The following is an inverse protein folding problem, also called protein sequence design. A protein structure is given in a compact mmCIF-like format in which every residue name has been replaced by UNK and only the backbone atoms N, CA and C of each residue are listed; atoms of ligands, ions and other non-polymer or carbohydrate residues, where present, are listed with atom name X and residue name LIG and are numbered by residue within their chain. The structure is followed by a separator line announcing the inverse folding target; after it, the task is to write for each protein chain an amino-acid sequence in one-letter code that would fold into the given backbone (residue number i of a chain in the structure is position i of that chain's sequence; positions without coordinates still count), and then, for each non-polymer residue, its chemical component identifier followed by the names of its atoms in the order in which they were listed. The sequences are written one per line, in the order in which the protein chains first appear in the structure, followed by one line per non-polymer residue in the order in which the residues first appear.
data_IF_549478190505
#
_entry.id   IF_549478190505
#
_cell.length_a   1.000
_cell.length_b   1.000
_cell.length_c   1.000
_cell.angle_alpha   90.00
_cell.angle_beta   90.00
_cell.angle_gamma   90.00
#
_symmetry.space_group_name_H-M   'P 1'
#
loop_
_entity.id
_entity.type
_entity.pdbx_description
1 polymer ?
#
# COMPACT_ATOMS: atom_id res chain seq x y z
N UNK A 1 -25.78 17.72 0.61
CA UNK A 1 -24.44 16.75 0.30
C UNK A 1 -23.35 16.91 -0.44
N UNK A 2 -21.81 17.17 -0.10
CA UNK A 2 -21.03 17.99 -1.22
C UNK A 2 -21.25 17.29 -2.48
N UNK A 3 -21.00 17.84 -3.53
CA UNK A 3 -20.69 16.63 -4.94
C UNK A 3 -19.78 15.83 -4.73
N UNK A 4 -19.76 14.99 -5.74
CA UNK A 4 -18.82 13.99 -5.67
C UNK A 4 -17.30 14.65 -6.18
N UNK A 5 -16.09 13.77 -5.60
CA UNK A 5 -14.86 14.30 -6.27
C UNK A 5 -14.78 14.46 -7.74
N UNK A 6 -15.63 13.28 -8.19
CA UNK A 6 -15.36 12.98 -9.58
C UNK A 6 -16.55 13.85 -11.12
N UNK A 7 -17.37 14.57 -9.62
CA UNK A 7 -18.02 15.79 -10.47
C UNK A 7 -17.40 17.24 -10.65
N UNK A 8 -16.75 17.49 -9.98
CA UNK A 8 -15.66 18.84 -9.74
C UNK A 8 -14.51 18.92 -11.14
N UNK A 9 -14.92 20.22 -11.88
CA UNK A 9 -13.91 21.05 -12.58
C UNK A 9 -12.55 20.61 -12.78
N UNK A 10 -12.39 19.01 -13.27
CA UNK A 10 -10.62 18.56 -13.16
C UNK A 10 -10.10 19.43 -14.31
N UNK A 11 -8.46 19.53 -14.90
CA UNK A 11 -7.92 18.83 -15.87
C UNK A 11 -7.90 17.46 -16.09
N UNK A 12 -8.23 17.13 -17.11
CA UNK A 12 -8.12 15.50 -17.32
C UNK A 12 -7.08 14.69 -16.82
N UNK A 13 -6.65 13.61 -16.32
CA UNK A 13 -6.20 12.71 -16.06
C UNK A 13 -4.87 12.45 -16.76
N UNK A 14 -3.44 13.33 -16.76
CA UNK A 14 -2.08 13.42 -17.54
C UNK A 14 -1.50 12.08 -17.65
N UNK A 15 -1.87 11.21 -16.98
CA UNK A 15 -1.65 9.77 -17.31
C UNK A 15 -1.52 8.72 -18.24
N UNK A 16 -1.82 9.02 -19.32
CA UNK A 16 -1.93 8.04 -20.51
C UNK A 16 -0.64 7.64 -21.17
N UNK A 17 -0.84 5.98 -21.61
CA UNK A 17 0.23 5.64 -22.70
C UNK A 17 0.72 6.57 -23.70
N UNK A 18 2.28 5.84 -23.63
CA UNK A 18 3.38 6.65 -24.42
C UNK A 18 3.69 7.84 -23.43
N UNK A 19 3.28 8.61 -22.37
CA UNK A 19 3.08 10.09 -21.86
C UNK A 19 5.07 9.79 -21.15
N UNK A 20 5.88 10.60 -21.56
CA UNK A 20 6.98 10.50 -21.04
C UNK A 20 7.19 11.63 -19.96
N UNK A 21 7.54 11.58 -18.63
CA UNK A 21 7.86 12.24 -17.61
C UNK A 21 9.06 11.88 -16.76
N UNK A 22 10.07 12.95 -15.94
CA UNK A 22 11.19 12.84 -15.73
C UNK A 22 10.17 13.66 -14.06
N UNK A 23 11.06 12.13 -13.12
CA UNK A 23 11.24 12.59 -11.65
C UNK A 23 12.20 12.22 -10.58
N UNK A 24 12.23 12.94 -9.53
CA UNK A 24 13.18 13.32 -8.98
C UNK A 24 13.58 12.27 -7.67
N UNK A 25 14.21 11.40 -7.38
CA UNK A 25 14.36 10.96 -5.99
C UNK A 25 14.09 11.95 -4.51
N UNK A 26 13.71 10.95 -3.73
CA UNK A 26 12.90 11.75 -2.67
C UNK A 26 12.60 11.27 -1.21
N UNK A 27 13.79 11.22 -0.36
CA UNK A 27 13.41 10.65 0.93
C UNK A 27 12.28 11.59 1.98
N UNK A 28 11.24 10.37 1.88
CA UNK A 28 9.82 11.17 2.34
C UNK A 28 10.60 11.35 4.40
N UNK A 29 9.53 12.18 4.80
CA UNK A 29 9.75 12.48 6.24
C UNK A 29 9.20 11.13 6.95
N UNK A 30 9.75 10.87 8.28
CA UNK A 30 8.82 9.90 8.98
C UNK A 30 7.55 9.42 8.53
N UNK A 31 7.23 8.24 8.46
CA UNK A 31 5.33 8.38 8.54
C UNK A 31 4.68 9.22 9.75
N UNK A 32 3.63 9.73 8.96
CA UNK A 32 2.49 10.40 9.23
C UNK A 32 1.62 9.93 10.49
N UNK A 33 1.35 10.54 12.07
CA UNK A 33 1.05 9.97 12.70
C UNK A 33 -0.49 9.65 12.45
N UNK A 34 -0.76 8.55 12.68
CA UNK A 34 -2.53 7.81 12.30
C UNK A 34 -3.13 7.92 13.56
N UNK A 35 -4.23 9.00 14.16
CA UNK A 35 -4.74 9.25 14.91
C UNK A 35 -6.31 8.45 14.26
N UNK A 36 -7.15 8.58 15.11
CA UNK A 36 -8.48 8.75 14.71
C UNK A 36 -8.97 9.89 14.31
N UNK A 37 -9.60 9.54 13.09
CA UNK A 37 -10.38 10.79 12.09
C UNK A 37 -8.58 11.70 11.71
N UNK A 38 -7.62 11.23 11.04
CA UNK A 38 -6.51 11.50 11.00
C UNK A 38 -6.50 12.48 9.22
N UNK A 39 -7.68 11.70 8.63
CA UNK A 39 -7.52 12.18 7.28
C UNK A 39 -8.84 12.72 6.73
N UNK A 40 -9.85 12.44 8.37
CA UNK A 40 -10.80 13.45 7.95
C UNK A 40 -11.46 15.12 7.57
N UNK A 41 -11.70 15.19 6.92
CA UNK A 41 -12.43 16.82 6.17
C UNK A 41 -13.25 17.63 6.92
N UNK A 42 -12.52 18.06 7.57
CA UNK A 42 -13.39 18.87 9.05
C UNK A 42 -14.03 20.65 8.41
N UNK A 43 -14.73 21.15 8.73
CA UNK A 43 -15.29 22.19 8.62
C UNK A 43 -14.76 23.28 7.60
N UNK A 44 -13.61 23.78 8.24
CA UNK A 44 -12.34 24.99 7.46
C UNK A 44 -12.28 23.52 5.92
N UNK A 45 -11.44 22.87 6.10
CA UNK A 45 -11.21 21.76 4.70
C UNK A 45 -12.57 21.66 3.75
N UNK A 46 -13.49 21.27 4.18
CA UNK A 46 -15.18 21.42 3.37
C UNK A 46 -15.39 22.32 3.13
N UNK A 47 -15.36 24.11 4.01
CA UNK A 47 -15.50 24.84 3.41
C UNK A 47 -13.97 25.53 2.30
N UNK A 48 -13.27 25.04 2.29
CA UNK A 48 -12.45 25.36 1.72
C UNK A 48 -12.61 25.04 -0.06
N UNK A 49 -13.14 23.38 0.25
CA UNK A 49 -13.88 22.49 -1.40
C UNK A 49 -14.48 23.36 -2.06
N UNK A 50 -15.24 23.70 -1.28
CA UNK A 50 -16.46 24.17 -1.81
C UNK A 50 -16.10 25.96 -2.41
N UNK A 51 -15.32 26.54 -2.16
CA UNK A 51 -14.99 27.98 -2.64
C UNK A 51 -13.48 27.83 -3.86
N UNK A 52 -12.91 26.75 -3.52
CA UNK A 52 -11.31 26.80 -4.31
C UNK A 52 -11.81 25.73 -5.54
N UNK A 53 -11.03 25.87 -7.01
CA UNK A 53 -11.36 25.03 -7.67
C UNK A 53 -10.25 23.77 -7.01
N UNK A 54 -10.57 22.08 -7.58
CA UNK A 54 -9.57 21.47 -6.77
C UNK A 54 -7.42 21.82 -7.48
N UNK A 55 -7.79 22.12 -8.42
CA UNK A 55 -6.16 22.52 -9.11
C UNK A 55 -5.54 23.24 -7.48
N UNK A 56 -6.17 24.66 -7.40
CA UNK A 56 -6.25 25.61 -6.59
C UNK A 56 -5.80 25.54 -5.04
N UNK A 57 -6.90 24.26 -4.98
CA UNK A 57 -6.49 23.79 -3.40
C UNK A 57 -4.85 22.63 -3.68
N UNK A 58 -4.61 21.94 -4.61
CA UNK A 58 -3.76 21.35 -5.00
C UNK A 58 -2.37 22.58 -4.86
N UNK A 59 -1.84 23.68 -5.58
CA UNK A 59 -1.21 24.42 -5.22
C UNK A 59 -1.04 25.06 -3.81
N UNK A 60 -2.04 25.06 -3.33
CA UNK A 60 -2.35 26.16 -1.66
C UNK A 60 -1.88 24.73 -0.76
N UNK A 61 -1.79 23.16 -0.78
CA UNK A 61 -1.58 21.88 0.16
C UNK A 61 -0.35 21.18 -0.84
N UNK A 62 1.00 22.18 -1.12
CA UNK A 62 1.92 20.82 -1.25
C UNK A 62 1.99 19.46 -0.35
N UNK A 63 2.94 18.64 -1.09
CA UNK A 63 2.79 17.14 -0.13
C UNK A 63 3.75 17.27 0.34
N UNK A 64 4.10 16.91 1.77
CA UNK A 64 4.42 17.03 2.68
C UNK A 64 6.12 17.41 2.27
N UNK A 65 7.02 18.47 2.85
CA UNK A 65 8.42 18.45 2.51
C UNK A 65 9.20 16.97 2.99
N UNK A 66 10.25 17.00 2.20
CA UNK A 66 11.24 15.99 2.69
C UNK A 66 12.56 16.31 2.18
N UNK A 67 13.76 15.36 2.11
CA UNK A 67 14.85 15.97 1.19
C UNK A 67 15.24 15.68 0.07
N UNK A 68 14.74 16.31 -1.18
CA UNK A 68 15.30 16.15 -2.48
C UNK A 68 16.56 15.79 -2.81
N UNK A 69 16.58 14.55 -3.78
CA UNK A 69 18.09 14.07 -3.78
C UNK A 69 18.36 14.43 -5.69
N UNK A 70 20.28 14.27 -6.09
CA UNK A 70 20.50 14.61 -7.11
C UNK A 70 19.73 13.58 -8.33
N UNK A 71 19.28 12.47 -7.66
CA UNK A 71 18.91 11.32 -9.04
C UNK A 71 17.61 11.79 -9.26
N UNK A 72 17.64 11.60 -10.63
CA UNK A 72 16.52 11.93 -11.60
C UNK A 72 16.39 10.51 -12.24
N UNK A 73 15.17 9.83 -12.98
CA UNK A 73 15.01 8.84 -13.55
C UNK A 73 13.52 9.29 -14.72
N UNK A 74 14.16 9.01 -15.78
CA UNK A 74 13.22 9.98 -17.09
C UNK A 74 12.41 8.40 -17.40
N UNK A 75 10.78 7.91 -17.53
CA UNK A 75 10.21 7.14 -17.80
C UNK A 75 9.07 7.53 -18.97
N UNK A 76 8.80 6.35 -19.42
CA UNK A 76 7.89 6.04 -20.76
C UNK A 76 6.76 5.16 -19.88
N UNK A 77 5.38 6.04 -20.26
CA UNK A 77 4.01 4.98 -19.72
C UNK A 77 4.23 4.08 -20.13
N UNK A 78 4.00 2.49 -20.11
CA UNK A 78 3.26 1.82 -20.98
C UNK A 78 2.02 1.20 -21.05
N UNK A 79 1.87 0.60 -19.69
CA UNK A 79 0.39 0.00 -19.68
C UNK A 79 -0.48 0.74 -18.19
N UNK A 80 -1.69 1.08 -18.35
CA UNK A 80 -2.64 1.57 -17.65
C UNK A 80 -2.96 0.46 -16.23
N UNK A 81 -2.72 0.43 -15.04
CA UNK A 81 -2.92 -0.94 -14.27
C UNK A 81 -4.01 0.08 -13.63
N UNK A 82 -4.39 0.88 -12.99
CA UNK A 82 -5.39 1.61 -12.09
C UNK A 82 -5.46 3.31 -12.47
N UNK A 83 -5.78 3.70 -13.35
CA UNK A 83 -5.73 5.81 -13.83
C UNK A 83 -6.94 5.57 -13.89
N UNK A 84 -7.40 6.61 -13.39
CA UNK A 84 -8.71 7.33 -13.77
C UNK A 84 -9.14 8.66 -12.35
N UNK A 85 -9.86 9.42 -12.80
CA UNK A 85 -10.51 10.26 -11.35
C UNK A 85 -10.96 9.56 -10.42
N UNK A 86 -11.09 9.99 -9.59
CA UNK A 86 -11.57 8.96 -8.08
C UNK A 86 -10.73 7.63 -7.51
N UNK A 87 -9.67 7.62 -8.48
CA UNK A 87 -8.84 6.64 -8.21
C UNK A 87 -7.44 7.02 -6.93
N UNK A 88 -7.61 6.33 -6.04
CA UNK A 88 -6.78 7.07 -4.27
C UNK A 88 -5.22 7.00 -5.24
N UNK A 89 -4.93 6.17 -5.29
CA UNK A 89 -3.39 6.01 -6.18
C UNK A 89 -3.44 5.78 -7.30
N UNK A 90 -2.70 6.17 -8.66
CA UNK A 90 -2.97 5.92 -9.35
C UNK A 90 -1.37 5.64 -10.19
N UNK A 91 -1.98 3.86 -10.33
CA UNK A 91 -1.07 2.27 -11.09
C UNK A 91 -1.01 2.81 -12.36
N UNK A 92 0.73 2.24 -13.13
CA UNK A 92 0.71 1.98 -14.48
C UNK A 92 2.27 1.42 -14.78
N UNK A 93 2.50 0.62 -15.41
CA UNK A 93 3.92 0.23 -15.92
C UNK A 93 4.94 1.19 -16.29
N UNK A 94 5.81 1.39 -16.67
CA UNK A 94 6.46 2.25 -17.27
C UNK A 94 8.03 2.19 -17.31
N UNK A 95 8.32 2.66 -18.75
CA UNK A 95 9.57 1.77 -18.53
C UNK A 95 10.95 3.06 -18.58
N UNK A 96 12.04 2.52 -18.20
CA UNK A 96 12.95 3.67 -17.93
C UNK A 96 14.05 3.90 -19.34
N UNK A 97 13.81 4.97 -19.32
CA UNK A 97 14.43 5.50 -20.59
C UNK A 97 15.49 5.75 -20.15
N UNK A 98 15.87 6.73 -19.42
CA UNK A 98 16.90 7.20 -18.84
C UNK A 98 17.28 7.31 -16.96
N UNK A 99 18.41 7.36 -16.49
CA UNK A 99 18.68 8.06 -14.81
C UNK A 99 20.04 8.56 -15.09
N UNK A 100 20.01 9.72 -14.00
CA UNK A 100 21.02 10.81 -13.63
C UNK A 100 20.74 10.71 -12.15
N UNK A 101 22.56 10.43 -11.65
CA UNK A 101 23.63 9.91 -12.54
C UNK A 101 23.03 8.42 -12.69
N UNK A 102 24.21 7.33 -13.15
CA UNK A 102 23.57 5.78 -13.78
C UNK A 102 23.47 5.05 -12.31
N UNK A 103 22.19 4.50 -12.35
CA UNK A 103 22.13 4.06 -11.29
C UNK A 103 22.04 2.32 -11.75
N UNK A 104 22.76 1.39 -10.93
CA UNK A 104 22.59 0.18 -10.83
C UNK A 104 21.38 -0.29 -10.64
N UNK A 105 20.49 -1.18 -11.69
CA UNK A 105 19.47 -1.69 -11.30
C UNK A 105 18.52 -1.07 -12.16
N UNK A 106 18.61 0.71 -12.62
CA UNK A 106 17.81 0.99 -13.66
C UNK A 106 18.24 0.54 -15.17
N UNK A 107 18.93 0.18 -15.67
CA UNK A 107 18.56 -0.50 -17.07
C UNK A 107 17.49 -0.05 -17.75
N UNK A 108 18.47 0.44 -18.79
CA UNK A 108 17.61 1.30 -20.21
C UNK A 108 16.58 -0.12 -20.33
N UNK A 109 15.26 0.50 -20.55
CA UNK A 109 14.03 -0.47 -21.38
C UNK A 109 13.62 -1.71 -20.22
N UNK A 110 14.25 -1.05 -18.69
CA UNK A 110 13.56 -1.83 -17.66
C UNK A 110 12.11 -1.86 -17.24
N UNK A 111 10.85 -2.19 -17.00
CA UNK A 111 9.66 -2.40 -16.63
C UNK A 111 9.53 -2.49 -15.12
N UNK A 112 9.06 -1.45 -15.11
CA UNK A 112 8.68 -1.09 -13.47
C UNK A 112 6.99 -0.59 -13.24
N UNK A 113 6.75 -0.68 -11.91
CA UNK A 113 5.28 0.28 -11.71
C UNK A 113 5.27 1.09 -10.64
N UNK A 114 4.67 2.31 -11.47
CA UNK A 114 5.01 3.69 -11.11
C UNK A 114 3.47 3.92 -9.93
N UNK A 115 3.69 4.01 -8.76
CA UNK A 115 2.47 4.27 -7.62
C UNK A 115 2.58 5.73 -8.12
N UNK A 116 1.55 6.50 -7.75
CA UNK A 116 1.79 7.99 -7.64
C UNK A 116 0.73 8.53 -6.95
N UNK A 117 0.38 9.19 -5.75
CA UNK A 117 -0.71 9.68 -5.20
C UNK A 117 -0.30 11.39 -5.27
N UNK A 118 -2.17 11.71 -6.32
CA UNK A 118 -1.56 12.69 -6.30
C UNK A 118 -3.18 12.99 -5.91
N UNK A 119 -3.59 14.05 -5.36
CA UNK A 119 -5.04 13.84 -4.44
C UNK A 119 -5.98 14.79 -5.32
N UNK A 120 -5.28 15.32 -6.67
CA UNK A 120 -6.60 15.86 -7.55
C UNK A 120 -7.09 14.76 -7.88
N UNK A 121 -6.64 13.64 -8.30
CA UNK A 121 -7.73 12.64 -8.31
C UNK A 121 -8.06 11.43 -7.72
N UNK A 122 -8.20 12.10 -6.17
CA UNK A 122 -8.75 10.82 -5.19
C UNK A 122 -9.82 11.28 -5.37
N UNK A 123 -10.06 10.15 -4.51
CA UNK A 123 -11.97 10.20 -4.20
C UNK A 123 -12.12 10.14 -2.37
N UNK A 124 -12.38 11.99 -2.54
CA UNK A 124 -12.41 12.53 -1.51
C UNK A 124 -13.82 11.97 -0.29
N UNK A 125 -14.90 10.79 -1.08
CA UNK A 125 -16.18 10.29 0.06
C UNK A 125 -16.74 11.99 -0.06
N UNK A 126 -17.30 12.89 -1.62
CA UNK A 126 -17.81 13.78 -0.89
C UNK A 126 -17.69 14.71 0.17
N UNK A 127 -16.75 14.91 0.12
CA UNK A 127 -15.48 15.53 1.14
C UNK A 127 -15.53 15.11 2.26
N UNK A 128 -16.15 13.75 2.59
CA UNK A 128 -15.65 13.65 3.96
C UNK A 128 -14.07 13.35 4.43
N UNK A 129 -13.22 12.75 2.99
CA UNK A 129 -12.13 13.11 3.58
C UNK A 129 -11.36 14.19 3.00
N UNK A 130 -9.79 13.99 3.61
CA UNK A 130 -9.03 15.45 3.00
C UNK A 130 -8.19 14.49 2.13
N UNK A 131 -7.98 14.69 1.06
CA UNK A 131 -7.22 14.08 -0.21
C UNK A 131 -5.68 14.28 0.08
N UNK A 132 -5.28 15.70 0.53
CA UNK A 132 -4.26 15.66 1.18
C UNK A 132 -3.49 14.70 1.72
N UNK A 133 -4.63 15.10 2.88
CA UNK A 133 -3.74 14.01 4.57
C UNK A 133 -3.75 12.53 3.57
N UNK A 134 -4.33 12.23 3.60
CA UNK A 134 -4.55 10.27 2.51
C UNK A 134 -3.28 10.22 2.01
N UNK A 135 -3.23 11.04 0.32
CA UNK A 135 -1.76 10.69 -0.10
C UNK A 135 -0.92 10.98 0.95
N UNK A 136 -0.33 11.79 1.52
CA UNK A 136 0.94 12.35 2.38
C UNK A 136 0.72 11.18 3.41
N UNK A 137 0.18 10.39 4.04
CA UNK A 137 -0.18 9.27 4.48
C UNK A 137 0.27 7.62 3.84
N UNK A 138 -0.51 7.64 2.71
CA UNK A 138 -0.11 6.78 2.12
C UNK A 138 1.09 6.31 1.80
N UNK A 139 1.86 7.58 1.43
CA UNK A 139 2.95 7.58 0.58
C UNK A 139 4.17 7.61 1.92
N UNK A 140 4.02 7.73 2.83
CA UNK A 140 5.10 8.28 3.67
C UNK A 140 5.22 6.81 4.49
N UNK A 141 3.84 6.07 4.63
CA UNK A 141 3.67 5.05 5.61
C UNK A 141 4.48 3.22 4.51
N UNK A 142 4.04 3.96 3.35
CA UNK A 142 4.27 2.87 1.96
C UNK A 142 5.84 2.42 1.79
N UNK A 143 6.22 3.68 1.30
CA UNK A 143 8.06 4.14 1.91
C UNK A 143 8.81 3.40 2.91
N UNK A 144 8.19 4.09 4.04
CA UNK A 144 8.69 3.26 5.39
C UNK A 144 8.97 1.80 5.23
N UNK A 145 7.46 1.59 5.24
CA UNK A 145 7.24 -0.42 5.12
C UNK A 145 8.13 -0.99 4.31
N UNK A 146 8.06 -0.39 2.88
CA UNK A 146 9.30 -0.94 2.29
C UNK A 146 10.65 -1.25 2.72
N UNK A 147 10.89 -0.01 3.46
CA UNK A 147 12.17 0.38 3.89
C UNK A 147 12.27 -0.82 5.06
N UNK A 148 11.62 -1.27 5.58
CA UNK A 148 11.51 -1.96 6.61
C UNK A 148 11.44 -3.64 6.14
N UNK A 149 10.78 -3.99 5.26
CA UNK A 149 10.25 -4.86 4.82
C UNK A 149 11.30 -5.68 3.48
N UNK A 150 11.82 -4.76 2.72
CA UNK A 150 12.86 -4.81 1.76
C UNK A 150 14.05 -5.74 2.51
N UNK A 151 14.48 -5.25 3.95
CA UNK A 151 15.56 -5.73 4.78
C UNK A 151 15.32 -7.16 5.34
N UNK A 152 13.92 -7.44 5.55
CA UNK A 152 13.96 -8.50 6.75
C UNK A 152 12.59 -9.49 5.84
N UNK A 153 12.27 -9.31 4.75
CA UNK A 153 10.97 -10.19 3.90
C UNK A 153 11.15 -9.94 2.70
N UNK A 154 12.78 -9.80 1.79
CA UNK A 154 13.04 -8.98 0.27
C UNK A 154 12.70 -10.09 -0.55
N UNK A 155 12.37 -11.18 0.07
CA UNK A 155 11.60 -12.50 -1.02
C UNK A 155 10.17 -12.75 -1.28
N UNK A 156 9.34 -11.80 -0.19
CA UNK A 156 7.96 -12.22 -0.39
C UNK A 156 7.37 -10.32 -0.60
N UNK A 157 8.16 -9.68 -0.73
CA UNK A 157 7.92 -8.44 -1.38
C UNK A 157 8.75 -7.74 -2.29
N UNK A 158 7.88 -7.11 -3.25
CA UNK A 158 7.97 -6.84 -4.72
C UNK A 158 9.59 -6.08 -4.38
N UNK A 159 10.82 -5.96 -5.56
CA UNK A 159 11.87 -4.88 -4.85
C UNK A 159 11.71 -3.41 -4.95
N UNK A 160 12.01 -2.72 -4.28
CA UNK A 160 11.59 -1.42 -4.09
C UNK A 160 12.81 -0.81 -4.84
N UNK A 161 12.21 0.36 -5.82
CA UNK A 161 13.41 0.87 -6.13
C UNK A 161 13.78 2.77 -5.65
N UNK A 162 12.94 3.31 -4.88
CA UNK A 162 12.95 3.99 -4.52
C UNK A 162 11.53 5.33 -4.29
N UNK A 163 11.62 6.33 -4.35
CA UNK A 163 10.57 7.34 -3.84
C UNK A 163 10.87 8.21 -4.69
N UNK A 164 9.70 9.07 -4.98
CA UNK A 164 9.73 10.24 -6.05
C UNK A 164 9.17 11.32 -5.95
N UNK A 165 9.28 12.15 -6.63
CA UNK A 165 8.54 13.66 -7.13
C UNK A 165 8.32 13.86 -8.41
N UNK A 166 7.30 14.07 -8.73
CA UNK A 166 7.17 14.42 -10.17
C UNK A 166 5.92 16.01 -10.13
N UNK A 167 6.78 16.73 -10.62
CA UNK A 167 6.23 18.37 -11.06
C UNK A 167 5.36 17.81 -12.54
N UNK A 168 4.07 18.51 -12.20
CA UNK A 168 2.70 18.04 -13.40
C UNK A 168 2.26 19.89 -13.37
N UNK A 169 2.29 19.84 -14.50
CA UNK A 169 1.69 20.84 -15.28
C UNK A 169 0.55 21.86 -14.89
N UNK A 170 0.37 22.76 -14.42
CA UNK A 170 -1.01 23.01 -14.03
C UNK A 170 -1.49 24.50 -14.72
N UNK A 171 -2.86 24.99 -14.66
CA UNK A 171 -2.97 26.65 -15.21
C UNK A 171 -1.79 27.45 -15.12
N UNK A 172 -1.68 28.23 -16.08
CA UNK A 172 -1.29 29.59 -15.88
C UNK A 172 0.43 29.39 -15.39
N UNK A 173 1.00 28.61 -15.77
CA UNK A 173 2.44 28.18 -15.86
C UNK A 173 2.82 27.68 -14.29
N UNK A 174 1.90 27.05 -13.59
CA UNK A 174 2.42 26.69 -12.29
C UNK A 174 2.27 24.98 -12.30
N UNK A 175 3.03 24.78 -11.60
CA UNK A 175 3.36 23.56 -11.45
C UNK A 175 2.92 22.58 -10.06
N UNK A 176 2.21 21.63 -10.17
CA UNK A 176 1.55 20.73 -8.53
C UNK A 176 2.80 19.79 -8.69
N UNK A 177 3.05 19.23 -7.35
CA UNK A 177 3.69 18.37 -7.03
C UNK A 177 2.55 17.09 -6.67
N UNK A 178 3.37 16.21 -7.17
CA UNK A 178 2.61 14.75 -6.84
C UNK A 178 3.89 13.95 -6.30
N UNK A 179 4.01 12.74 -5.43
CA UNK A 179 4.82 11.83 -4.75
C UNK A 179 4.00 10.43 -5.64
N UNK A 180 5.80 9.66 -5.54
CA UNK A 180 4.99 8.23 -6.26
C UNK A 180 6.62 7.01 -5.59
N UNK A 181 6.08 6.07 -5.90
CA UNK A 181 6.90 5.46 -5.87
C UNK A 181 6.93 4.10 -7.25
N UNK A 182 8.44 3.70 -7.28
CA UNK A 182 8.50 2.50 -8.02
C UNK A 182 9.11 1.49 -7.38
N UNK A 183 8.52 0.36 -8.19
CA UNK A 183 9.10 -0.78 -7.66
C UNK A 183 8.93 -2.01 -9.16
N UNK A 184 9.34 -3.30 -7.94
CA UNK A 184 9.18 -4.17 -9.75
C UNK A 184 7.89 -4.88 -10.03
N UNK A 185 8.15 -5.12 -11.60
CA UNK A 185 6.36 -5.35 -12.18
C UNK A 185 6.91 -6.73 -12.04
N UNK A 186 5.81 -7.12 -11.45
CA UNK A 186 5.48 -8.85 -11.18
C UNK A 186 4.52 -9.80 -12.14
N UNK A 187 5.32 -10.12 -12.76
CA UNK A 187 4.29 -11.16 -13.55
C UNK A 187 3.49 -11.91 -12.85
N UNK A 188 2.35 -11.73 -13.02
CA UNK A 188 1.53 -12.99 -11.93
C UNK A 188 -0.10 -12.39 -12.44
N UNK A 189 -0.73 -12.77 -11.70
CA UNK A 189 -2.34 -12.18 -11.06
C UNK A 189 -2.46 -11.93 -9.57
N UNK A 190 -3.25 -11.42 -9.26
CA UNK A 190 -3.48 -11.45 -8.11
C UNK A 190 -4.72 -12.43 -7.64
N UNK A 191 -5.04 -12.61 -6.41
CA UNK A 191 -5.33 -13.50 -5.48
C UNK A 191 -7.32 -13.57 -6.02
N UNK A 192 -7.12 -12.23 -5.86
CA UNK A 192 -8.52 -11.54 -6.41
C UNK A 192 -9.19 -12.38 -8.06
N UNK A 193 -8.01 -11.66 -8.65
CA UNK A 193 -8.49 -12.47 -10.45
C UNK A 193 -8.04 -14.13 -10.51
N UNK A 194 -7.39 -14.62 -9.85
CA UNK A 194 -7.18 -15.74 -9.61
C UNK A 194 -8.35 -16.75 -9.90
N UNK A 195 -9.04 -17.74 -10.23
CA UNK A 195 -10.43 -19.02 -9.86
C UNK A 195 -9.98 -19.77 -8.74
N UNK A 196 -9.84 -19.45 -7.70
CA UNK A 196 -9.87 -19.97 -6.74
C UNK A 196 -9.95 -21.75 -6.44
N UNK A 197 -11.34 -22.40 -7.84
CA UNK A 197 -11.70 -23.47 -8.11
C UNK A 197 -10.64 -24.10 -8.98
N UNK A 198 -10.12 -23.51 -9.60
CA UNK A 198 -9.05 -24.24 -10.37
C UNK A 198 -7.70 -24.80 -9.43
N UNK A 199 -8.08 -24.31 -7.96
CA UNK A 199 -6.72 -25.11 -7.24
C UNK A 199 -7.41 -26.13 -6.29
N UNK A 200 -6.60 -27.18 -5.89
CA UNK A 200 -7.04 -28.26 -4.92
C UNK A 200 -7.19 -27.62 -3.48
N UNK A 201 -7.87 -28.21 -2.71
CA UNK A 201 -7.87 -27.50 -1.42
C UNK A 201 -7.01 -27.36 -0.52
N UNK A 202 -5.84 -28.87 -1.16
CA UNK A 202 -4.73 -28.63 -0.10
C UNK A 202 -4.03 -27.61 -0.68
N UNK A 203 -3.53 -27.02 -2.32
CA UNK A 203 -3.00 -25.87 -2.50
C UNK A 203 -3.17 -24.99 -1.98
N UNK A 204 -5.11 -24.51 -1.40
CA UNK A 204 -5.16 -23.31 -1.26
C UNK A 204 -5.07 -22.93 0.18
N UNK A 205 -5.06 -24.46 1.15
CA UNK A 205 -4.13 -24.22 2.53
C UNK A 205 -2.78 -24.08 2.58
N UNK A 206 -2.30 -24.66 1.39
CA UNK A 206 -0.77 -23.90 1.67
C UNK A 206 -0.45 -22.28 1.35
N UNK A 207 -1.42 -22.02 0.56
CA UNK A 207 -1.25 -20.78 0.07
C UNK A 207 -1.88 -19.49 1.04
N UNK A 208 -3.27 -20.18 1.71
CA UNK A 208 -3.63 -19.41 2.67
C UNK A 208 -2.58 -19.04 4.09
N UNK A 209 -1.74 -20.61 3.89
CA UNK A 209 -0.77 -21.00 5.42
C UNK A 209 0.84 -19.69 5.02
N UNK A 210 0.80 -19.57 3.75
CA UNK A 210 1.94 -18.36 3.05
C UNK A 210 1.48 -17.03 3.78
N UNK A 211 -0.23 -16.63 3.65
CA UNK A 211 -0.49 -15.38 3.67
C UNK A 211 -0.38 -15.23 5.47
N UNK A 212 -0.74 -16.27 6.33
CA UNK A 212 -0.71 -16.30 7.78
C UNK A 212 0.47 -15.98 8.11
N UNK A 213 1.83 -17.08 7.74
CA UNK A 213 3.03 -16.84 8.28
C UNK A 213 3.65 -15.08 7.55
N UNK A 214 3.14 -15.07 6.57
CA UNK A 214 3.70 -13.57 5.92
C UNK A 214 3.62 -12.70 7.37
N UNK A 215 1.88 -12.64 7.31
CA UNK A 215 1.40 -11.26 8.08
C UNK A 215 2.14 -11.84 9.60
N UNK A 216 2.46 -12.96 10.20
CA UNK A 216 2.97 -12.88 11.13
C UNK A 216 4.42 -12.30 11.48
N UNK A 217 5.52 -12.80 10.50
CA UNK A 217 6.32 -11.97 10.24
C UNK A 217 6.45 -10.40 10.13
N UNK A 218 5.93 -9.72 9.76
CA UNK A 218 5.41 -8.34 9.56
C UNK A 218 4.51 -8.23 10.80
N UNK A 219 3.76 -8.73 11.46
CA UNK A 219 3.31 -8.45 13.02
C UNK A 219 4.32 -8.34 13.63
N UNK A 220 5.41 -9.38 13.96
CA UNK A 220 6.95 -9.66 15.15
C UNK A 220 7.45 -8.20 14.64
N UNK A 221 7.58 -7.57 13.28
CA UNK A 221 8.49 -6.33 13.18
C UNK A 221 7.71 -4.82 13.42
N UNK A 222 6.58 -5.24 14.57
CA UNK A 222 5.99 -4.23 15.31
C UNK A 222 4.98 -3.35 13.82
N UNK A 223 4.85 -4.21 12.93
CA UNK A 223 3.55 -3.51 11.98
C UNK A 223 2.54 -4.74 11.50
N UNK A 224 1.39 -3.41 11.75
CA UNK A 224 -0.08 -4.04 11.63
C UNK A 224 -0.45 -3.91 10.22
N UNK A 225 -1.09 -4.95 9.29
CA UNK A 225 -1.38 -4.69 8.34
C UNK A 225 -3.06 -4.13 8.09
N UNK A 226 -3.51 -3.44 8.01
CA UNK A 226 -4.83 -3.13 7.81
C UNK A 226 -5.57 -3.18 6.90
N UNK A 227 -4.94 -3.52 5.29
CA UNK A 227 -5.40 -3.68 4.21
C UNK A 227 -4.81 -5.26 3.79
N UNK A 228 -4.73 -6.16 4.44
CA UNK A 228 -4.28 -7.42 3.85
C UNK A 228 -5.30 -7.84 3.14
N UNK A 229 -5.13 -8.49 2.18
CA UNK A 229 -6.30 -8.79 0.90
C UNK A 229 -5.97 -9.65 0.19
N UNK A 230 -6.90 -10.44 -0.76
CA UNK A 230 -6.75 -11.43 -1.81
C UNK A 230 -6.18 -10.27 -2.96
N UNK A 231 -6.49 -8.93 -3.05
CA UNK A 231 -6.17 -8.19 -4.03
C UNK A 231 -5.31 -7.70 -3.86
N UNK A 232 -4.25 -7.48 -3.05
CA UNK A 232 -3.20 -7.26 -2.68
C UNK A 232 -1.77 -8.18 -2.45
N UNK A 233 -2.02 -9.68 -3.07
CA UNK A 233 -0.84 -10.98 -2.89
C UNK A 233 -1.41 -11.50 -4.41
N UNK A 234 -0.34 -11.03 -4.69
CA UNK A 234 0.23 -11.60 -6.25
C UNK A 234 0.67 -12.91 -6.23
N UNK A 235 0.39 -14.16 -7.28
CA UNK A 235 0.79 -15.15 -7.60
C UNK A 235 1.64 -15.01 -8.64
N UNK A 236 2.96 -15.27 -8.69
CA UNK A 236 3.49 -15.05 -9.57
C UNK A 236 3.76 -16.24 -10.78
N UNK A 237 4.21 -16.40 -11.74
CA UNK A 237 3.85 -17.13 -13.24
C UNK A 237 5.40 -17.60 -13.17
N UNK A 238 5.39 -19.17 -12.55
CA UNK A 238 6.39 -19.48 -12.75
C UNK A 238 6.10 -21.27 -13.07
N UNK A 239 7.45 -22.01 -14.03
CA UNK A 239 6.85 -23.15 -13.62
C UNK A 239 6.98 -24.12 -12.82
N UNK A 240 5.72 -24.41 -12.33
CA UNK A 240 6.08 -25.28 -10.84
C UNK A 240 5.28 -24.10 -9.64
N UNK A 241 4.49 -24.11 -9.46
CA UNK A 241 3.40 -23.28 -8.55
C UNK A 241 4.08 -23.53 -7.12
N UNK A 242 4.67 -22.98 -6.27
CA UNK A 242 5.41 -23.11 -5.45
C UNK A 242 4.54 -22.00 -4.25
N UNK A 243 3.83 -22.66 -3.23
CA UNK A 243 2.95 -21.04 -2.47
C UNK A 243 3.48 -20.75 -1.83
N UNK A 244 4.80 -21.19 -1.66
CA UNK A 244 5.74 -19.87 -0.37
C UNK A 244 6.60 -19.33 -1.25
N UNK A 245 7.06 -19.51 -2.35
CA UNK A 245 7.90 -18.55 -3.27
C UNK A 245 7.10 -17.94 -4.42
N UNK A 246 5.86 -18.34 -4.45
CA UNK A 246 5.51 -17.43 -5.85
C UNK A 246 3.92 -16.64 -5.11
N UNK A 247 4.21 -16.32 -3.82
CA UNK A 247 3.28 -15.33 -3.43
C UNK A 247 4.34 -13.88 -3.44
N UNK A 248 3.91 -13.07 -3.64
CA UNK A 248 4.28 -11.35 -3.46
C UNK A 248 3.44 -10.50 -2.42
N UNK A 249 3.73 -9.53 -1.82
CA UNK A 249 3.02 -9.08 -1.37
C UNK A 249 3.06 -7.44 -1.33
N UNK A 250 1.62 -6.76 -1.29
CA UNK A 250 1.78 -5.73 -1.84
C UNK A 250 0.82 -4.49 -1.49
N UNK A 251 1.27 -3.26 -1.49
CA UNK A 251 0.29 -2.15 -0.79
C UNK A 251 0.62 -2.08 0.52
N UNK A 252 1.36 -1.31 1.12
CA UNK A 252 1.66 -1.29 2.33
C UNK A 252 1.27 0.62 3.07
N UNK A 253 0.50 1.29 2.38
CA UNK A 253 -0.22 2.47 2.30
C UNK A 253 -0.99 2.37 3.49
N UNK A 254 -1.61 1.69 4.39
CA UNK A 254 -2.14 1.47 5.05
C UNK A 254 -1.28 0.90 6.79
N UNK A 255 -0.43 0.66 6.63
CA UNK A 255 0.09 -0.03 7.50
C UNK A 255 0.29 1.03 8.82
N UNK A 256 0.14 -0.17 10.16
CA UNK A 256 0.14 0.74 11.31
C UNK A 256 1.71 0.91 12.50
N UNK A 257 2.43 1.52 12.17
CA UNK A 257 3.91 1.07 13.08
C UNK A 257 3.52 0.88 14.47
N UNK A 258 4.02 -0.01 15.49
CA UNK A 258 3.85 0.14 16.82
C UNK A 258 2.13 -1.06 16.93
N UNK A 259 2.25 -1.43 15.77
CA UNK A 259 0.58 -2.28 15.56
C UNK A 259 -0.82 -1.24 15.98
N UNK A 260 -0.36 -0.32 16.29
CA UNK A 260 -1.49 0.45 16.72
C UNK A 260 -1.76 1.80 16.36
N UNK A 261 -3.21 2.72 16.52
CA UNK A 261 -3.13 4.25 15.87
C UNK A 261 -2.05 4.94 17.40
N UNK A 262 -1.11 6.46 16.88
CA UNK A 262 -1.09 7.65 17.90
C UNK A 262 -2.00 7.89 18.52
N UNK A 263 -3.19 7.86 18.73
CA UNK A 263 -4.07 7.99 19.69
C UNK A 263 -3.63 8.27 21.07
N UNK A 264 -3.84 9.67 21.70
CA UNK A 264 -3.61 9.74 22.83
C UNK A 264 -3.94 9.43 24.29
N UNK A 265 -5.07 8.19 23.41
CA UNK A 265 -5.39 7.60 25.06
C UNK A 265 -4.31 6.54 25.68
N UNK A 266 -4.53 6.39 26.74
CA UNK A 266 -3.13 5.09 27.32
C UNK A 266 -4.25 3.92 27.29
N UNK A 267 -3.80 3.24 26.16
CA UNK A 267 -3.88 1.95 26.30
C UNK A 267 -2.42 1.28 26.91
N UNK A 268 -3.18 0.64 27.85
CA UNK A 268 -2.24 -0.17 28.80
C UNK A 268 -1.87 -1.67 28.02
N UNK A 269 -2.81 -2.03 27.13
CA UNK A 269 -1.77 -3.07 26.88
C UNK A 269 -0.38 -2.42 26.12
N UNK A 270 0.29 -3.58 26.55
CA UNK A 270 1.58 -3.90 26.03
C UNK A 270 2.16 -4.66 24.75
N UNK A 271 0.98 -4.97 23.85
CA UNK A 271 1.47 -5.16 22.85
C UNK A 271 2.37 -6.24 22.37
N UNK A 272 2.86 -6.41 22.84
CA UNK A 272 3.57 -7.74 23.20
C UNK A 272 4.84 -7.27 21.90
N UNK A 273 5.18 -6.22 22.08
CA UNK A 273 5.87 -5.56 20.33
C UNK A 273 7.52 -6.29 20.43
N UNK A 274 7.98 -6.54 19.33
CA UNK A 274 8.72 -7.75 18.64
C UNK A 274 8.37 -8.97 19.17
N UNK A 275 7.86 -9.46 19.65
CA UNK A 275 7.42 -10.44 19.90
C UNK A 275 6.43 -11.34 18.93
N UNK A 276 6.50 -12.70 18.66
CA UNK A 276 5.97 -13.09 17.72
C UNK A 276 4.41 -13.77 18.62
N UNK A 277 3.34 -13.22 18.00
CA UNK A 277 1.92 -14.12 18.80
C UNK A 277 1.38 -14.99 17.84
N UNK A 278 0.92 -16.30 17.70
CA UNK A 278 0.45 -17.19 17.35
C UNK A 278 -0.94 -16.95 16.61
N UNK A 279 -0.71 -17.33 15.44
CA UNK A 279 -1.85 -17.18 14.58
C UNK A 279 -3.29 -17.86 15.27
N UNK A 280 -3.23 -18.54 16.27
CA UNK A 280 -4.15 -19.14 17.13
C UNK A 280 -5.09 -18.41 17.39
N UNK A 281 -4.60 -17.25 17.97
CA UNK A 281 -5.28 -16.35 19.07
C UNK A 281 -5.14 -14.95 17.96
N UNK A 282 -4.68 -14.98 17.24
CA UNK A 282 -4.59 -13.44 16.49
C UNK A 282 -5.32 -13.88 15.31
N UNK A 283 -5.56 -14.64 14.34
CA UNK A 283 -6.12 -15.38 13.40
C UNK A 283 -7.60 -15.34 13.53
N UNK A 284 -8.67 -14.26 13.01
CA UNK A 284 -10.22 -14.55 13.16
C UNK A 284 -10.84 -14.40 12.24
N UNK A 285 -12.49 -14.73 12.39
CA UNK A 285 -13.14 -14.80 11.00
C UNK A 285 -12.79 -13.98 10.18
N UNK A 286 -13.07 -12.32 10.89
CA UNK A 286 -13.19 -10.94 10.01
C UNK A 286 -11.57 -10.99 9.56
N UNK A 287 -10.44 -11.56 9.60
CA UNK A 287 -9.21 -11.45 9.02
C UNK A 287 -9.04 -12.40 7.81
N UNK A 288 -9.99 -13.65 7.89
CA UNK A 288 -10.23 -14.63 6.92
C UNK A 288 -11.10 -14.08 6.21
N UNK A 289 -12.33 -13.43 6.27
CA UNK A 289 -12.78 -12.89 5.64
C UNK A 289 -12.46 -11.96 4.73
N UNK A 290 -11.57 -11.95 4.38
CA UNK A 290 -10.50 -10.89 2.91
C UNK A 290 -10.15 -12.13 2.22
N UNK A 291 -10.45 -12.92 2.28
CA UNK A 291 -9.86 -14.36 1.97
C UNK A 291 -10.69 -15.39 1.17
N UNK A 292 -12.31 -15.00 1.50
CA UNK A 292 -13.53 -15.98 1.75
C UNK A 292 -13.45 -16.92 0.32
N UNK A 293 -13.59 -16.29 -0.64
CA UNK A 293 -13.27 -17.30 -1.80
C UNK A 293 -12.16 -18.28 -2.15
N UNK A 294 -11.00 -18.06 -1.20
CA UNK A 294 -10.24 -18.69 -0.88
C UNK A 294 -10.34 -20.45 0.23
N UNK A 295 -11.10 -19.69 0.91
CA UNK A 295 -11.34 -21.14 1.99
C UNK A 295 -13.14 -21.48 2.03
N UNK A 296 -13.22 -23.06 1.41
CA UNK A 296 -13.93 -23.52 1.45
C UNK A 296 -13.89 -24.67 2.64
N UNK A 297 -13.49 -24.53 3.60
CA UNK A 297 -13.02 -25.51 4.96
C UNK A 297 -13.53 -24.69 6.04
N UNK A 298 -13.35 -25.94 7.28
CA UNK A 298 -13.68 -25.79 8.44
C UNK A 298 -12.43 -24.46 8.63
N UNK A 299 -12.67 -23.18 9.02
CA UNK A 299 -11.05 -22.41 9.11
C UNK A 299 -10.57 -22.77 10.50
N UNK A 300 -11.66 -22.38 11.32
CA UNK A 300 -11.33 -22.69 12.94
C UNK A 300 -10.45 -23.65 13.20
N UNK A 301 -10.93 -25.27 12.79
CA UNK A 301 -10.43 -26.49 13.13
C UNK A 301 -8.93 -26.54 12.19
N UNK A 302 -8.77 -26.12 11.35
CA UNK A 302 -8.05 -25.82 10.42
C UNK A 302 -6.41 -25.62 10.58
N UNK A 303 -6.86 -23.92 11.37
CA UNK A 303 -6.24 -23.22 12.11
C UNK A 303 -5.45 -23.31 13.50
N UNK A 304 -6.11 -24.59 14.16
CA UNK A 304 -5.71 -25.05 15.27
C UNK A 304 -5.05 -26.38 15.38
N UNK A 305 -5.67 -27.03 14.04
CA UNK A 305 -4.35 -28.53 13.39
C UNK A 305 -3.08 -27.75 13.14
N UNK A 306 -3.31 -26.42 11.97
CA UNK A 306 -2.04 -26.20 11.54
C UNK A 306 -1.00 -25.56 12.21
N UNK A 307 -1.55 -24.51 13.13
CA UNK A 307 -0.23 -24.34 14.42
C UNK A 307 -0.29 -24.30 15.64
N UNK A 308 -0.94 -25.92 16.09
CA UNK A 308 -0.87 -26.27 17.24
C UNK A 308 0.51 -26.53 17.54
N UNK A 309 1.43 -26.67 16.98
CA UNK A 309 2.95 -26.34 17.06
C UNK A 309 3.08 -25.37 17.90
N UNK A 310 2.63 -23.89 17.43
CA UNK A 310 2.75 -22.81 18.75
C UNK A 310 2.21 -22.21 19.51
N UNK A 311 0.96 -23.05 20.14
CA UNK A 311 0.38 -23.13 21.09
C UNK A 311 1.57 -23.26 22.68
N UNK A 312 2.35 -23.49 22.60
CA UNK A 312 3.48 -23.22 23.79
C UNK A 312 4.07 -21.80 23.35
N UNK A 313 3.96 -21.29 22.51
CA UNK A 313 4.32 -19.59 22.62
C UNK A 313 3.89 -18.56 23.21
N UNK A 314 2.21 -19.18 23.60
CA UNK A 314 1.16 -18.79 24.08
C UNK A 314 1.33 -18.06 25.30
N UNK A 315 1.58 -17.07 26.05
CA UNK A 315 1.57 -16.49 27.51
C UNK A 315 0.41 -16.15 27.76
N UNK A 316 -0.24 -16.13 29.33
CA UNK A 316 -1.58 -15.98 29.55
C UNK A 316 -2.21 -14.83 29.63
N UNK A 317 -0.95 -13.66 29.26
CA UNK A 317 -0.87 -12.20 29.43
C UNK A 317 -1.42 -12.50 27.48
N UNK A 318 -1.16 -12.84 26.92
CA UNK A 318 -1.43 -12.58 25.13
C UNK A 318 -2.72 -13.54 24.90
N UNK A 319 -2.89 -14.34 25.90
CA UNK A 319 -4.51 -15.11 25.66
C UNK A 319 -5.37 -13.77 26.36
N UNK A 320 -5.56 -13.17 27.42
CA UNK A 320 -6.26 -12.30 27.85
C UNK A 320 -5.90 -10.81 26.83
N UNK A 321 -5.20 -10.62 25.96
CA UNK A 321 -5.13 -9.43 25.12
C UNK A 321 -5.67 -9.84 24.00
N UNK A 322 -5.27 -11.22 23.21
CA UNK A 322 -5.70 -11.43 22.24
C UNK A 322 -6.78 -13.04 21.61
N UNK A 323 -6.70 -13.57 22.66
CA UNK A 323 -7.34 -14.70 23.03
C UNK A 323 -8.97 -14.30 22.95
N UNK A 324 -9.89 -14.97 22.19
CA UNK A 324 -11.46 -15.01 22.45
C UNK A 324 -12.24 -15.63 23.35
#
# INVERSE_FOLDING_TARGET
MDPPSTDLPKPTVPYVEGWVFTVQSHIPPPPTRVTKDCCRNFQAGRAERRKLRPVERCLRHPPLPGTMESCTVTLRIHDLLRVGDGCNAQVFTAQVLETRPHLPGFQPNRKLVAKIYDPLYFNDEEGFINPFLCVDKHYTHEVHAYGVLSKSLAQLVPRFYGSYSLNIPAEGSEMRTARLILMEYILGISMQQANSERFSRSSRQEIMKSVIDFESQVYKQDILLTDLSSRNVIMVEKPGFDAKLNLLFLDFADALFGRRRDDPVVIESNLFLGQYISPLIRWDKTMAMQFNDWIDWGWQPWIEAEYAHTATTITPEMWDTYGR
#
